data_IF_266238360906
#
_entry.id   IF_266238360906
#
_cell.length_a   1.000
_cell.length_b   1.000
_cell.length_c   1.000
_cell.angle_alpha   90.00
_cell.angle_beta   90.00
_cell.angle_gamma   90.00
#
_symmetry.space_group_name_H-M   'P 1'
#
loop_
_entity.id
_entity.type
_entity.pdbx_description
1 polymer ?
#
# COMPACT_ATOMS: atom_id res chain seq x y z
N UNK A 1 37.93 -25.10 -39.56
CA UNK A 1 36.92 -25.64 -38.38
C UNK A 1 36.22 -24.60 -37.75
N UNK A 2 34.86 -23.65 -37.73
CA UNK A 2 34.67 -22.86 -36.78
C UNK A 2 33.64 -22.90 -35.50
N UNK A 3 34.46 -22.92 -33.99
CA UNK A 3 33.46 -23.02 -33.45
C UNK A 3 32.54 -22.26 -32.40
N UNK A 4 31.68 -22.67 -32.85
CA UNK A 4 30.36 -21.71 -32.33
C UNK A 4 30.33 -21.46 -30.70
N UNK A 5 30.29 -20.51 -30.25
CA UNK A 5 30.28 -20.60 -29.02
C UNK A 5 29.05 -20.29 -28.47
N UNK A 6 28.02 -21.20 -27.79
CA UNK A 6 27.29 -20.79 -27.51
C UNK A 6 26.81 -20.09 -26.11
N UNK A 7 26.21 -18.77 -26.29
CA UNK A 7 26.24 -17.91 -25.06
C UNK A 7 25.30 -18.60 -24.45
N UNK A 8 25.25 -18.77 -23.37
CA UNK A 8 25.16 -18.90 -21.93
C UNK A 8 23.89 -17.83 -21.48
N UNK A 9 22.72 -18.44 -21.17
CA UNK A 9 21.17 -17.59 -20.81
C UNK A 9 21.98 -16.87 -19.26
N UNK A 10 22.03 -15.43 -19.88
CA UNK A 10 22.10 -15.26 -18.40
C UNK A 10 21.10 -15.48 -17.76
N UNK A 11 21.35 -14.66 -16.19
CA UNK A 11 20.57 -14.91 -14.80
C UNK A 11 19.37 -14.72 -15.42
N UNK A 12 18.15 -15.34 -15.13
CA UNK A 12 16.78 -14.63 -15.23
C UNK A 12 17.00 -13.72 -14.45
N UNK A 13 16.59 -12.11 -14.25
CA UNK A 13 15.69 -11.63 -13.44
C UNK A 13 15.23 -11.54 -12.42
N UNK A 14 15.38 -12.22 -10.63
CA UNK A 14 14.66 -12.00 -10.17
C UNK A 14 12.95 -11.44 -9.67
N UNK A 15 12.18 -12.16 -10.09
CA UNK A 15 10.91 -11.05 -10.19
C UNK A 15 11.02 -9.80 -9.10
N UNK A 16 11.03 -8.63 -9.57
CA UNK A 16 10.52 -8.18 -8.25
C UNK A 16 9.89 -8.00 -7.45
N UNK A 17 9.93 -7.78 -6.07
CA UNK A 17 9.00 -8.14 -5.43
C UNK A 17 8.54 -6.98 -4.24
N UNK A 18 6.97 -7.14 -3.78
CA UNK A 18 6.72 -5.86 -2.97
C UNK A 18 7.45 -6.02 -1.32
N UNK A 19 8.35 -6.51 -0.80
CA UNK A 19 8.58 -6.95 0.45
C UNK A 19 10.04 -5.89 0.36
N UNK A 20 10.63 -5.75 -0.97
CA UNK A 20 12.18 -5.33 -1.17
C UNK A 20 11.86 -3.60 -1.07
N UNK A 21 10.57 -3.41 -1.53
CA UNK A 21 9.76 -1.81 -1.87
C UNK A 21 9.50 -1.08 -0.50
N UNK A 22 8.55 -1.83 0.33
CA UNK A 22 7.83 -1.89 1.47
C UNK A 22 8.56 -1.63 2.29
N UNK A 23 9.52 -3.03 2.43
CA UNK A 23 9.96 -3.24 3.94
C UNK A 23 9.16 -4.09 4.56
N UNK A 24 8.17 -4.23 4.48
CA UNK A 24 7.57 -5.18 5.37
C UNK A 24 7.66 -5.95 6.01
N UNK A 25 8.87 -6.75 5.62
CA UNK A 25 9.66 -7.93 6.75
C UNK A 25 10.79 -7.20 7.62
N UNK A 26 10.67 -5.83 8.11
CA UNK A 26 11.93 -5.70 8.73
C UNK A 26 11.38 -4.55 9.69
N UNK A 27 11.43 -4.12 10.94
CA UNK A 27 11.71 -3.36 11.69
C UNK A 27 12.03 -2.03 10.92
N UNK A 28 11.33 -1.00 10.29
CA UNK A 28 11.69 0.03 9.52
C UNK A 28 10.93 1.12 9.67
N UNK A 29 11.34 2.64 9.45
CA UNK A 29 10.11 3.51 9.79
C UNK A 29 11.27 4.40 8.56
N UNK A 30 10.09 5.30 8.29
CA UNK A 30 11.19 6.54 7.37
C UNK A 30 9.84 7.81 7.72
N UNK A 31 10.53 9.01 7.35
CA UNK A 31 9.61 10.31 7.73
C UNK A 31 9.63 10.91 6.07
N UNK A 32 8.66 11.28 6.14
CA UNK A 32 8.35 12.56 4.99
C UNK A 32 7.85 14.17 5.48
N UNK A 33 8.52 14.63 4.37
CA UNK A 33 8.33 16.36 5.00
C UNK A 33 7.61 16.93 3.82
N UNK A 34 6.81 17.89 4.14
CA UNK A 34 5.96 18.97 3.18
C UNK A 34 6.18 20.17 3.90
N UNK A 35 6.69 21.74 3.01
CA UNK A 35 6.65 22.79 3.12
C UNK A 35 7.98 23.10 4.70
N UNK A 36 9.33 22.40 4.45
CA UNK A 36 9.76 22.35 5.78
C UNK A 36 9.79 22.13 6.48
N UNK A 37 8.57 21.09 6.89
CA UNK A 37 8.09 20.06 8.34
C UNK A 37 8.12 19.11 8.05
N UNK A 38 7.98 18.01 9.11
CA UNK A 38 7.75 16.61 8.71
C UNK A 38 6.50 16.60 8.99
N UNK A 39 6.28 15.93 7.94
CA UNK A 39 4.58 15.71 7.50
C UNK A 39 3.20 14.61 8.05
N UNK A 40 4.66 13.57 8.33
CA UNK A 40 4.16 12.35 8.70
C UNK A 40 5.25 11.45 8.97
N UNK A 41 5.26 10.34 9.77
CA UNK A 41 5.85 9.06 9.65
C UNK A 41 5.16 7.82 9.52
N UNK A 42 5.71 6.82 9.13
CA UNK A 42 5.68 5.38 9.24
C UNK A 42 6.61 4.66 9.85
N UNK A 43 6.28 3.26 10.54
CA UNK A 43 6.85 2.68 10.87
C UNK A 43 6.14 0.83 10.30
N UNK A 44 7.32 -0.26 9.83
CA UNK A 44 6.80 -1.58 10.45
C UNK A 44 6.91 -2.02 11.50
N UNK A 45 6.67 -2.80 11.68
CA UNK A 45 6.38 -4.00 12.53
C UNK A 45 5.95 -5.20 12.45
N UNK A 46 7.11 -5.96 11.77
CA UNK A 46 7.27 -7.24 11.62
C UNK A 46 6.63 -8.30 13.19
N UNK A 47 5.23 -9.01 12.69
CA UNK A 47 4.32 -10.04 13.63
C UNK A 47 4.88 -11.11 13.69
N UNK A 48 5.17 -11.88 12.29
CA UNK A 48 5.33 -12.96 11.99
C UNK A 48 6.50 -13.42 10.59
N UNK A 49 6.57 -13.95 10.19
CA UNK A 49 7.34 -14.16 8.57
C UNK A 49 5.86 -14.19 7.65
N UNK A 50 4.89 -13.89 7.92
CA UNK A 50 3.96 -13.83 6.69
C UNK A 50 2.85 -12.53 7.31
N UNK A 51 3.31 -11.86 8.65
CA UNK A 51 2.27 -10.49 8.52
C UNK A 51 2.98 -9.63 9.48
N UNK A 52 2.68 -8.49 9.21
CA UNK A 52 3.11 -7.20 9.59
C UNK A 52 2.09 -6.02 9.86
N UNK A 53 2.68 -4.80 10.55
CA UNK A 53 1.42 -3.76 10.95
C UNK A 53 2.34 -2.67 10.55
N UNK A 54 1.79 -1.47 9.74
CA UNK A 54 2.62 -0.60 9.40
C UNK A 54 1.68 0.61 10.40
N UNK A 55 2.20 1.38 11.06
CA UNK A 55 1.43 2.37 11.73
C UNK A 55 2.06 3.96 11.27
N UNK A 56 1.40 5.15 10.73
CA UNK A 56 1.27 6.11 9.65
C UNK A 56 0.62 7.52 11.36
N UNK A 57 1.41 8.32 11.35
CA UNK A 57 0.76 9.72 12.34
C UNK A 57 2.19 10.72 12.08
N UNK A 58 1.34 11.69 12.69
CA UNK A 58 2.34 12.85 13.16
C UNK A 58 3.50 12.39 14.26
N UNK A 59 4.96 12.79 13.46
CA UNK A 59 5.93 12.52 13.64
C UNK A 59 6.13 13.11 15.89
N UNK A 60 5.16 14.17 15.82
CA UNK A 60 5.21 14.98 17.13
C UNK A 60 4.50 14.33 17.95
N UNK A 61 3.77 13.39 18.27
CA UNK A 61 2.41 12.65 18.61
C UNK A 61 2.95 11.38 18.91
N UNK A 62 4.03 10.51 17.92
CA UNK A 62 4.82 9.49 17.40
C UNK A 62 4.47 8.67 19.52
N UNK A 63 4.17 7.19 19.68
CA UNK A 63 3.72 6.64 18.39
C UNK A 63 1.90 6.72 18.37
N UNK A 64 1.48 6.65 17.13
CA UNK A 64 -0.30 6.48 17.31
C UNK A 64 -0.69 5.74 17.62
N UNK A 65 -2.11 5.65 18.01
CA UNK A 65 -2.21 4.56 18.18
C UNK A 65 -2.82 3.63 16.88
N UNK A 66 -2.89 3.97 16.07
CA UNK A 66 -3.69 3.48 14.41
C UNK A 66 -2.37 2.56 14.26
N UNK A 67 -2.64 1.08 13.21
CA UNK A 67 -1.70 0.58 12.77
C UNK A 67 -2.19 -0.08 12.09
N UNK A 68 -2.28 -0.56 10.74
CA UNK A 68 -2.88 -1.45 9.58
C UNK A 68 -2.21 -2.93 9.64
N UNK A 69 -2.87 -3.80 9.85
CA UNK A 69 -1.91 -5.19 9.65
C UNK A 69 -2.31 -6.25 8.36
N UNK A 70 -1.74 -6.46 8.11
CA UNK A 70 -1.38 -6.90 6.52
C UNK A 70 -0.69 -8.34 6.52
N UNK A 71 -1.09 -8.79 5.44
CA UNK A 71 -1.36 -10.53 5.60
C UNK A 71 -0.37 -10.98 4.80
N UNK A 72 0.38 -11.91 4.13
CA UNK A 72 1.18 -12.00 2.58
C UNK A 72 1.00 -13.76 3.10
N UNK A 73 -0.27 -13.52 1.52
CA UNK A 73 -0.61 -15.44 1.59
C UNK A 73 -0.43 -15.51 0.36
N UNK A 74 0.13 -16.65 -0.28
CA UNK A 74 0.54 -16.96 -1.69
C UNK A 74 0.97 -15.81 -2.54
N UNK A 75 0.14 -15.51 -3.50
CA UNK A 75 1.20 -14.56 -4.13
C UNK A 75 0.31 -12.61 -3.83
N UNK A 76 -0.08 -12.75 -2.28
CA UNK A 76 -0.78 -11.16 -2.60
C UNK A 76 -0.48 -11.04 -1.06
N UNK A 77 -0.28 -9.82 -0.85
CA UNK A 77 -0.16 -8.95 0.69
C UNK A 77 -2.25 -8.26 0.60
N UNK A 78 -2.61 -8.82 1.77
CA UNK A 78 -4.09 -8.67 2.06
C UNK A 78 -4.11 -7.26 3.38
N UNK A 79 -5.02 -6.54 3.36
CA UNK A 79 -5.55 -5.80 4.33
C UNK A 79 -6.35 -6.26 5.03
N UNK A 80 -5.77 -7.16 6.34
CA UNK A 80 -7.12 -7.68 7.20
C UNK A 80 -7.85 -6.36 8.38
N UNK A 81 -7.12 -5.61 8.59
CA UNK A 81 -7.84 -4.70 9.01
C UNK A 81 -6.88 -3.56 10.05
N UNK A 82 -7.30 -2.67 11.02
CA UNK A 82 -6.34 -1.88 11.75
C UNK A 82 -6.74 -1.41 13.22
N UNK A 83 -5.80 -1.15 14.19
CA UNK A 83 -6.21 -1.01 15.40
C UNK A 83 -6.16 0.62 15.48
N UNK A 84 -6.88 0.61 15.75
CA UNK A 84 -7.40 2.37 16.47
C UNK A 84 -8.17 2.50 17.55
N UNK A 85 -8.13 3.41 18.24
CA UNK A 85 -8.95 4.14 19.61
C UNK A 85 -9.61 2.90 20.51
N UNK A 86 -8.31 1.81 21.24
CA UNK A 86 -8.55 0.67 21.92
C UNK A 86 -9.42 -0.38 21.49
N UNK A 87 -9.91 -0.67 20.29
CA UNK A 87 -10.35 -1.84 19.09
C UNK A 87 -9.45 -1.83 17.49
N UNK A 88 -10.25 -3.17 17.49
CA UNK A 88 -9.82 -3.75 16.26
C UNK A 88 -10.96 -3.36 15.43
N UNK A 89 -10.80 -2.77 14.25
CA UNK A 89 -11.65 -2.40 13.04
C UNK A 89 -11.03 -3.70 11.69
N UNK A 90 -12.20 -4.59 11.45
CA UNK A 90 -11.79 -5.39 10.61
C UNK A 90 -12.41 -5.31 8.96
N UNK A 91 -11.61 -5.83 8.17
CA UNK A 91 -11.91 -5.39 6.88
C UNK A 91 -12.44 -6.30 6.29
N UNK A 92 -13.57 -6.70 5.32
CA UNK A 92 -13.87 -7.72 4.70
C UNK A 92 -14.55 -7.47 3.30
N UNK A 93 -14.22 -8.02 1.97
CA UNK A 93 -14.85 -7.77 1.22
C UNK A 93 -16.17 -8.34 1.29
N UNK A 94 -17.21 -7.73 0.07
CA UNK A 94 -18.52 -8.98 -0.31
C UNK A 94 -18.14 -8.98 -1.92
N UNK A 95 -17.12 -7.63 -2.45
CA UNK A 95 -16.76 -8.18 -4.21
C UNK A 95 -15.39 -7.03 -4.10
N UNK A 96 -14.67 -8.09 -4.97
CA UNK A 96 -13.82 -7.37 -5.98
C UNK A 96 -13.00 -7.66 -7.65
N UNK A 97 -12.78 -6.76 -7.80
CA UNK A 97 -12.75 -7.10 -8.97
C UNK A 97 -10.93 -6.68 -9.45
N UNK A 98 -10.33 -7.39 -10.27
CA UNK A 98 -8.85 -6.76 -11.07
C UNK A 98 -8.83 -7.07 -12.79
N UNK A 99 -8.70 -5.61 -12.99
CA UNK A 99 -8.39 -5.55 -14.37
C UNK A 99 -6.91 -4.84 -14.42
N UNK A 100 -6.60 -4.75 -16.10
CA UNK A 100 -5.65 -3.85 -16.75
C UNK A 100 -5.46 -2.14 -15.52
N UNK A 101 -4.07 -1.77 -16.13
CA UNK A 101 -4.00 -0.07 -15.69
C UNK A 101 -4.97 0.72 -15.33
N UNK A 102 -5.68 0.68 -16.68
CA UNK A 102 -6.84 2.03 -16.65
C UNK A 102 -7.79 1.45 -16.02
N UNK A 103 -8.25 0.04 -14.99
CA UNK A 103 -9.10 -0.36 -14.88
C UNK A 103 -10.29 -0.79 -16.15
N UNK A 104 -9.76 -1.02 -16.63
CA UNK A 104 -10.19 -1.93 -18.33
C UNK A 104 -10.16 -3.68 -18.36
N UNK A 105 -11.24 -4.22 -18.83
CA UNK A 105 -11.29 -5.47 -18.59
C UNK A 105 -11.46 -6.46 -16.97
N UNK A 106 -12.25 -5.48 -16.29
CA UNK A 106 -12.31 -5.42 -15.30
C UNK A 106 -13.29 -7.63 -15.12
N UNK A 107 -12.95 -8.05 -14.06
CA UNK A 107 -13.04 -9.72 -13.64
C UNK A 107 -13.34 -9.70 -12.67
N UNK A 108 -14.45 -10.06 -12.08
CA UNK A 108 -14.20 -10.79 -10.46
C UNK A 108 -13.33 -11.35 -9.87
N UNK A 109 -12.93 -11.10 -8.94
CA UNK A 109 -11.34 -11.52 -8.40
C UNK A 109 -11.62 -12.32 -7.14
N UNK A 110 -12.60 -11.73 -6.02
CA UNK A 110 -13.15 -12.60 -4.94
C UNK A 110 -14.18 -12.22 -4.48
N UNK A 111 -15.06 -12.59 -3.60
CA UNK A 111 -15.93 -12.28 -3.18
C UNK A 111 -16.87 -12.15 -1.72
N UNK A 112 -15.30 -12.65 -0.51
CA UNK A 112 -15.08 -12.83 0.63
C UNK A 112 -13.87 -12.83 1.02
N UNK A 113 -13.23 -12.61 1.92
CA UNK A 113 -12.37 -12.76 2.79
C UNK A 113 -11.88 -11.23 3.22
N UNK A 114 -10.50 -11.07 3.60
CA UNK A 114 -9.78 -10.03 3.21
C UNK A 114 -9.40 -9.30 2.26
N UNK A 115 -9.48 -7.65 2.31
CA UNK A 115 -9.11 -7.31 1.07
C UNK A 115 -7.60 -7.59 0.34
N UNK A 116 -7.46 -7.58 -0.78
CA UNK A 116 -6.53 -7.78 -1.19
C UNK A 116 -5.73 -6.43 -1.80
N UNK A 117 -4.46 -5.94 -1.20
CA UNK A 117 -3.54 -4.88 -1.27
C UNK A 117 -2.62 -4.74 -2.58
N UNK A 118 -1.92 -5.96 -2.71
CA UNK A 118 -0.65 -5.75 -3.39
C UNK A 118 -0.53 -7.23 -3.89
N UNK A 119 -0.01 -7.04 -5.07
CA UNK A 119 0.33 -8.75 -5.61
C UNK A 119 1.88 -8.86 -5.00
N UNK A 120 2.42 -9.56 -4.32
CA UNK A 120 4.06 -10.04 -4.05
C UNK A 120 4.58 -9.99 -5.00
N UNK A 121 4.65 -10.99 -5.76
CA UNK A 121 5.58 -10.38 -6.97
C UNK A 121 5.08 -9.09 -8.20
N UNK A 122 5.52 -8.29 -8.11
CA UNK A 122 4.85 -7.11 -8.96
C UNK A 122 5.27 -7.38 -10.54
N UNK A 123 4.08 -7.33 -11.03
CA UNK A 123 3.89 -7.84 -12.41
C UNK A 123 5.11 -6.38 -12.82
N UNK A 124 4.82 -6.91 -14.23
CA UNK A 124 5.82 -5.88 -15.36
C UNK A 124 5.05 -5.18 -15.99
N UNK A 125 3.45 -5.17 -15.81
CA UNK A 125 2.27 -3.91 -16.50
C UNK A 125 1.74 -3.94 -15.22
N UNK A 126 1.06 -2.75 -15.25
CA UNK A 126 0.38 -2.42 -14.03
C UNK A 126 -1.43 -2.77 -14.37
N UNK A 127 -2.00 -3.27 -13.04
CA UNK A 127 -3.07 -3.48 -12.45
C UNK A 127 -3.76 -2.72 -11.95
N UNK A 128 -4.91 -2.68 -11.85
CA UNK A 128 -6.16 -2.50 -11.31
C UNK A 128 -6.84 -3.24 -10.18
N UNK A 129 -7.09 -2.95 -8.89
CA UNK A 129 -8.05 -3.44 -7.94
C UNK A 129 -9.04 -2.93 -7.70
N UNK A 130 -10.35 -3.19 -7.53
CA UNK A 130 -11.63 -2.61 -7.20
C UNK A 130 -12.41 -3.73 -5.86
N UNK A 131 -12.27 -2.79 -4.74
CA UNK A 131 -13.13 -3.60 -3.57
C UNK A 131 -13.85 -2.89 -3.15
N UNK A 132 -15.10 -3.37 -2.95
CA UNK A 132 -16.44 -3.65 -1.97
C UNK A 132 -16.63 -4.15 -0.67
N UNK A 133 -17.15 -3.73 0.12
CA UNK A 133 -17.31 -4.36 1.34
C UNK A 133 -17.78 -3.48 2.87
N UNK A 134 -16.77 -4.04 4.17
CA UNK A 134 -17.66 -3.43 5.22
C UNK A 134 -16.52 -3.82 6.08
N UNK A 135 -16.03 -3.01 6.99
CA UNK A 135 -15.36 -2.61 7.99
C UNK A 135 -16.60 -2.88 8.90
N UNK A 136 -15.62 -3.42 9.85
CA UNK A 136 -16.25 -3.85 11.75
C UNK A 136 -15.47 -3.51 12.71
N UNK A 137 -15.66 -2.55 13.42
CA UNK A 137 -15.41 -2.62 14.29
C UNK A 137 -15.69 -3.57 15.68
N UNK A 138 -14.87 -4.18 16.21
CA UNK A 138 -14.76 -5.62 16.99
C UNK A 138 -15.72 -5.05 18.62
N UNK A 139 -15.37 -4.20 18.76
CA UNK A 139 -16.04 -3.35 20.30
C UNK A 139 -17.22 -3.36 20.18
N UNK A 140 -17.71 -2.71 18.88
CA UNK A 140 -19.53 -2.06 19.07
C UNK A 140 -20.16 -3.37 18.01
N UNK A 141 -18.98 -4.01 17.53
CA UNK A 141 -19.95 -4.44 16.43
C UNK A 141 -20.47 -3.50 15.11
N UNK A 142 -20.58 -2.14 15.43
CA UNK A 142 -20.70 -1.36 14.29
C UNK A 142 -19.96 -1.43 13.02
N UNK A 143 -20.93 -1.26 11.51
CA UNK A 143 -20.56 -1.79 10.34
C UNK A 143 -20.60 -0.35 9.86
N UNK A 144 -19.64 -0.25 8.78
CA UNK A 144 -19.44 0.50 8.10
C UNK A 144 -19.39 0.17 6.77
N UNK A 145 -19.76 0.36 5.12
CA UNK A 145 -19.66 -0.16 4.29
C UNK A 145 -18.70 0.86 3.36
N UNK A 146 -17.77 0.19 2.90
CA UNK A 146 -16.44 0.60 2.22
C UNK A 146 -16.61 0.42 0.60
N UNK A 147 -15.57 1.47 -0.37
CA UNK A 147 -14.51 1.27 -1.20
C UNK A 147 -13.38 1.45 -1.30
N UNK A 148 -12.70 0.59 -2.48
CA UNK A 148 -11.16 0.76 -2.32
C UNK A 148 -11.04 0.73 -3.85
N UNK A 149 -10.29 1.89 -4.60
CA UNK A 149 -9.70 2.00 -5.85
C UNK A 149 -8.12 1.51 -5.74
N UNK A 150 -7.48 1.09 -6.63
CA UNK A 150 -6.18 0.90 -6.22
C UNK A 150 -5.52 0.39 -8.15
N UNK A 151 -4.71 1.22 -8.27
CA UNK A 151 -3.75 0.99 -9.34
C UNK A 151 -2.16 0.77 -8.76
N UNK A 152 -1.61 -0.33 -9.57
CA UNK A 152 -0.54 -0.43 -9.26
C UNK A 152 0.42 -0.30 -10.79
N UNK A 153 1.19 0.72 -10.99
CA UNK A 153 2.67 0.77 -11.87
C UNK A 153 3.41 -0.02 -11.04
N UNK A 154 4.54 -1.04 -12.11
CA UNK A 154 5.49 -1.39 -12.69
C UNK A 154 6.44 -0.12 -11.93
N UNK A 155 7.54 -1.10 -11.57
CA UNK A 155 9.13 -0.71 -11.08
C UNK A 155 8.81 0.48 -11.86
N UNK A 156 9.65 1.87 -11.88
CA UNK A 156 9.88 2.63 -12.37
C UNK A 156 10.80 3.64 -12.14
N UNK A 157 11.72 4.28 -13.03
CA UNK A 157 12.88 5.47 -12.33
C UNK A 157 11.63 6.68 -11.61
N UNK A 158 12.12 7.13 -10.17
CA UNK A 158 11.48 7.92 -9.75
C UNK A 158 12.56 8.91 -8.93
N UNK A 159 12.02 10.09 -8.56
CA UNK A 159 13.23 10.75 -7.72
C UNK A 159 12.49 11.75 -6.51
N UNK A 160 12.87 12.57 -5.24
CA UNK A 160 12.88 13.53 -4.87
C UNK A 160 13.97 13.85 -4.13
N UNK A 161 13.16 15.44 -3.92
CA UNK A 161 14.42 16.49 -3.41
C UNK A 161 15.87 15.70 -2.88
N UNK A 162 15.03 15.28 -1.65
CA UNK A 162 16.07 14.62 -0.73
C UNK A 162 16.93 13.59 -0.74
N UNK A 163 16.51 12.58 -1.69
CA UNK A 163 17.03 11.15 -1.82
C UNK A 163 17.78 10.72 -2.92
N UNK A 164 16.85 11.69 -3.69
CA UNK A 164 17.38 11.78 -5.46
C UNK A 164 17.15 10.64 -6.00
N UNK A 165 17.64 9.95 -7.30
CA UNK A 165 16.78 8.84 -8.37
C UNK A 165 17.28 7.22 -7.36
N UNK A 166 15.57 6.83 -7.79
CA UNK A 166 15.22 5.27 -6.96
C UNK A 166 14.37 4.94 -7.68
N UNK A 167 14.73 3.55 -7.95
CA UNK A 167 13.34 2.78 -8.60
C UNK A 167 12.02 2.48 -7.52
N UNK A 168 11.46 2.94 -8.19
CA UNK A 168 9.91 3.15 -7.03
C UNK A 168 8.67 2.42 -8.09
N UNK A 169 7.89 1.77 -7.23
CA UNK A 169 6.43 0.91 -7.69
C UNK A 169 5.72 2.36 -7.44
N UNK A 170 4.41 2.17 -8.03
CA UNK A 170 3.74 3.29 -7.77
C UNK A 170 2.23 3.18 -7.39
N UNK A 171 1.23 3.29 -6.00
CA UNK A 171 -0.37 3.35 -5.99
C UNK A 171 -0.53 4.43 -6.11
N UNK A 172 -1.87 4.38 -7.76
CA UNK A 172 -2.55 5.29 -6.87
C UNK A 172 -3.99 4.58 -6.31
N UNK A 173 -4.46 5.51 -5.41
CA UNK A 173 -5.87 5.07 -4.69
C UNK A 173 -6.78 5.86 -4.42
N UNK A 174 -7.92 5.93 -4.31
CA UNK A 174 -8.78 6.16 -3.73
C UNK A 174 -9.40 5.29 -2.73
N UNK A 175 -10.32 6.09 -1.63
CA UNK A 175 -11.30 5.34 -1.03
C UNK A 175 -12.34 6.29 -0.05
N UNK A 176 -13.49 5.18 -0.04
CA UNK A 176 -14.60 5.39 -0.01
C UNK A 176 -15.54 4.57 1.19
N UNK A 177 -16.21 5.41 2.10
CA UNK A 177 -16.67 4.78 3.05
C UNK A 177 -18.10 6.19 3.49
N UNK A 178 -18.96 5.18 3.94
CA UNK A 178 -20.04 5.71 5.37
C UNK A 178 -19.78 6.14 6.37
N UNK A 179 -18.27 6.07 7.17
CA UNK A 179 -18.03 6.26 8.60
C UNK A 179 -18.77 7.44 8.61
N UNK A 180 -19.59 7.96 9.84
CA UNK A 180 -20.09 9.27 10.23
C UNK A 180 -21.99 8.72 9.34
N UNK A 181 -22.37 7.88 8.68
CA UNK A 181 -23.77 7.91 8.12
C UNK A 181 -23.78 6.58 7.43
N UNK A 182 -23.94 5.37 8.54
CA UNK A 182 -24.16 4.25 8.24
C UNK A 182 -25.65 3.74 8.10
N UNK A 183 -25.33 3.08 6.70
CA UNK A 183 -26.40 2.84 5.99
C UNK A 183 -26.73 3.73 4.65
N UNK A 184 -26.01 5.28 4.52
CA UNK A 184 -26.17 5.84 3.39
C UNK A 184 -25.12 5.32 2.60
N UNK A 185 -25.36 5.94 0.82
CA UNK A 185 -24.24 5.93 0.32
C UNK A 185 -22.83 5.97 1.04
N UNK A 186 -21.42 5.29 0.34
CA UNK A 186 -20.08 5.56 0.74
C UNK A 186 -20.12 7.13 -0.12
N UNK A 187 -19.13 8.03 0.55
CA UNK A 187 -18.30 8.94 -0.18
C UNK A 187 -16.98 9.15 0.07
N UNK A 188 -16.33 9.62 -0.75
CA UNK A 188 -15.02 9.95 -1.27
C UNK A 188 -14.31 10.28 0.09
N UNK A 189 -13.25 9.68 0.76
CA UNK A 189 -12.25 10.28 2.02
C UNK A 189 -11.13 10.17 1.29
N UNK A 190 -10.41 9.49 0.46
CA UNK A 190 -9.04 9.77 0.11
C UNK A 190 -8.94 9.84 -0.95
N UNK A 191 -7.89 10.45 -2.35
CA UNK A 191 -7.14 10.34 -3.14
C UNK A 191 -5.72 10.46 -3.83
N UNK A 192 -4.51 9.62 -3.55
CA UNK A 192 -3.67 9.86 -3.51
C UNK A 192 -3.00 9.06 -4.09
N UNK A 193 -1.91 9.48 -5.24
CA UNK A 193 -0.45 8.38 -5.58
C UNK A 193 0.29 8.28 -4.66
N UNK A 194 0.59 7.51 -4.00
CA UNK A 194 2.07 6.76 -3.10
C UNK A 194 3.15 6.22 -4.40
N UNK A 195 4.28 6.68 -4.12
CA UNK A 195 5.40 5.91 -4.66
C UNK A 195 6.27 5.24 -3.18
N UNK A 196 6.48 4.36 -3.42
CA UNK A 196 7.47 3.63 -3.01
C UNK A 196 8.42 3.00 -3.38
N UNK A 197 9.77 3.63 -2.64
CA UNK A 197 11.01 3.55 -3.34
C UNK A 197 11.67 1.86 -2.88
N UNK A 198 12.62 1.38 -3.65
CA UNK A 198 13.45 0.06 -3.57
C UNK A 198 14.48 0.43 -2.19
N UNK A 199 14.23 -0.83 -1.28
CA UNK A 199 15.03 -0.17 0.06
C UNK A 199 15.29 0.49 0.86
N UNK A 200 13.95 1.28 0.71
CA UNK A 200 13.63 2.97 1.35
C UNK A 200 12.23 2.52 2.02
N UNK A 201 11.32 1.78 1.81
CA UNK A 201 10.15 1.75 2.02
C UNK A 201 8.85 2.73 1.56
N UNK A 202 7.80 2.82 2.40
CA UNK A 202 6.66 3.60 2.21
C UNK A 202 7.38 5.24 1.98
N UNK A 203 6.36 5.63 1.14
CA UNK A 203 6.11 7.29 0.96
C UNK A 203 7.32 7.83 0.12
N UNK A 204 7.56 7.79 -0.19
CA UNK A 204 8.92 8.19 -1.16
C UNK A 204 8.44 9.48 -1.90
N UNK A 205 7.80 9.44 -1.88
CA UNK A 205 6.81 10.75 -2.35
C UNK A 205 5.30 10.42 -2.20
N UNK A 206 4.35 11.18 -1.95
CA UNK A 206 3.20 11.43 -1.87
C UNK A 206 2.75 12.63 -2.30
N UNK A 207 1.41 12.65 -3.38
CA UNK A 207 0.96 13.44 -3.98
C UNK A 207 -0.62 13.15 -3.31
N UNK A 208 -1.68 13.67 -2.59
CA UNK A 208 -3.08 13.93 -2.24
C UNK A 208 -3.81 14.59 -2.84
N UNK A 209 -5.26 14.48 -3.68
CA UNK A 209 -5.48 15.31 -4.63
C UNK A 209 -6.96 15.40 -3.79
N UNK A 210 -7.53 14.29 -3.15
CA UNK A 210 -8.65 14.39 -2.12
C UNK A 210 -8.71 14.14 -0.70
N UNK A 211 -9.30 14.79 0.16
CA UNK A 211 -10.05 15.95 0.13
C UNK A 211 -9.30 17.35 0.00
N UNK A 212 -8.18 17.56 0.29
CA UNK A 212 -6.89 18.85 -0.09
C UNK A 212 -6.36 17.99 -0.97
N UNK A 213 -5.67 18.79 -2.05
CA UNK A 213 -4.55 18.82 -2.75
C UNK A 213 -3.07 19.26 -1.67
N UNK A 214 -2.13 18.28 -2.02
CA UNK A 214 -0.70 18.46 -0.90
C UNK A 214 -0.20 17.56 -1.17
N UNK A 215 1.34 17.48 -1.11
CA UNK A 215 2.83 17.09 -1.41
C UNK A 215 3.71 16.79 -0.33
N UNK A 216 4.11 15.18 -0.28
CA UNK A 216 5.22 15.05 1.12
C UNK A 216 6.57 14.30 0.58
N UNK A 217 7.84 14.30 0.76
CA UNK A 217 8.86 13.77 -0.38
C UNK A 217 9.66 12.68 0.91
N UNK A 218 9.62 12.15 0.90
CA UNK A 218 10.51 10.71 2.02
C UNK A 218 11.89 11.75 2.35
N UNK A 219 11.82 12.43 3.60
CA UNK A 219 13.77 12.77 4.34
C UNK A 219 14.61 11.59 4.65
N UNK A 220 14.25 11.04 5.41
CA UNK A 220 14.74 10.14 6.11
C UNK A 220 14.27 8.85 6.19
N UNK A 221 14.95 7.52 6.15
CA UNK A 221 14.42 6.37 6.63
C UNK A 221 15.52 5.44 7.47
N UNK A 222 14.97 4.95 8.53
CA UNK A 222 15.70 3.83 9.07
C UNK A 222 15.33 2.39 10.00
N UNK A 223 15.76 1.64 10.83
CA UNK A 223 15.95 0.63 11.47
C UNK A 223 16.04 0.28 12.75
N UNK A 224 14.86 -0.01 13.46
CA UNK A 224 14.28 0.24 14.29
C UNK A 224 14.48 -1.22 15.60
#
# INVERSE_FOLDING_TARGET
MVAALAGMPGPAQAAENYGEYSRFGERSAGQHWADGQAAGQWTWKPLSSTSSEISWGDPKTWPPSYAEKFVHSGDWLTLDGWRDNGTYYTVRVTKEQIGDAKCGNLRTFATSGPQHYVKWDIPSTGYCLKAWGTITEQSSGKVVDFGHTQIWSPPAPCSNRYLGGQTCIKQWESWWDNNGSPGKPIARKLERDQYIARGKGMAFKIHQYFPKEWKSEAKSYWNW
#
